data_IF_894210621950
#
_entry.id   IF_894210621950
#
_cell.length_a   1.000
_cell.length_b   1.000
_cell.length_c   1.000
_cell.angle_alpha   90.00
_cell.angle_beta   90.00
_cell.angle_gamma   90.00
#
_symmetry.space_group_name_H-M   'P 1'
#
loop_
_entity.id
_entity.type
_entity.pdbx_description
1 polymer ?
#
# COMPACT_ATOMS: atom_id res chain seq x y z
N UNK A 1 -8.45 10.12 -0.60
CA UNK A 1 -7.96 8.51 -0.18
C UNK A 1 -8.98 7.56 0.68
N UNK A 2 -8.73 6.79 -0.38
CA UNK A 2 -10.35 5.67 -0.03
C UNK A 2 -9.95 4.83 1.60
N UNK A 3 -9.73 5.17 2.61
CA UNK A 3 -9.62 5.13 3.74
C UNK A 3 -10.41 3.87 3.73
N UNK A 4 -11.58 3.36 3.42
CA UNK A 4 -11.71 1.54 3.07
C UNK A 4 -10.65 1.27 3.09
N UNK A 5 -9.83 1.07 2.54
CA UNK A 5 -8.86 0.27 1.35
C UNK A 5 -7.60 -0.28 2.49
N UNK A 6 -7.47 1.24 3.37
CA UNK A 6 -6.61 1.36 4.44
C UNK A 6 -6.91 0.36 5.77
N UNK A 7 -8.44 0.78 5.95
CA UNK A 7 -8.99 -0.10 7.05
C UNK A 7 -9.07 -1.05 6.63
N UNK A 8 -8.90 -2.06 5.41
CA UNK A 8 -9.19 -3.38 4.85
C UNK A 8 -7.94 -3.73 5.07
N UNK A 9 -6.28 -3.18 4.67
CA UNK A 9 -4.99 -3.68 4.82
C UNK A 9 -4.82 -3.54 6.55
N UNK A 10 -5.09 -2.63 7.48
CA UNK A 10 -4.54 -3.19 8.73
C UNK A 10 -5.58 -4.27 9.08
N UNK A 11 -6.28 -4.38 9.05
CA UNK A 11 -7.70 -5.61 9.13
C UNK A 11 -6.85 -7.09 8.67
N UNK A 12 -6.35 -6.99 7.47
CA UNK A 12 -5.85 -8.46 7.12
C UNK A 12 -4.09 -8.23 7.46
N UNK A 13 -3.30 -7.01 7.83
CA UNK A 13 -2.41 -7.13 8.58
C UNK A 13 -2.52 -7.28 10.30
N UNK A 14 -3.39 -7.58 10.86
CA UNK A 14 -4.39 -8.08 12.17
C UNK A 14 -3.97 -9.42 12.29
N UNK A 15 -4.99 -9.50 10.95
CA UNK A 15 -5.62 -11.29 10.79
C UNK A 15 -4.06 -11.98 10.57
N UNK A 16 -2.96 -11.38 9.65
CA UNK A 16 -1.66 -12.36 9.33
C UNK A 16 -0.56 -12.35 10.60
N UNK A 17 -1.27 -11.26 11.55
CA UNK A 17 -0.43 -10.85 12.85
C UNK A 17 -0.65 -12.13 14.15
N UNK A 18 -2.14 -12.36 13.64
CA UNK A 18 -2.47 -13.23 14.95
C UNK A 18 -2.17 -15.05 14.52
N UNK A 19 -2.48 -14.84 13.00
CA UNK A 19 -1.86 -16.51 12.40
C UNK A 19 -0.65 -16.49 12.54
N UNK A 20 0.32 -15.70 12.22
CA UNK A 20 1.95 -15.60 12.81
C UNK A 20 1.81 -16.02 14.12
N UNK A 21 1.86 -15.57 15.41
CA UNK A 21 1.77 -15.59 16.38
C UNK A 21 1.36 -17.39 16.66
N UNK A 22 0.12 -17.31 16.69
CA UNK A 22 -0.74 -18.91 16.78
C UNK A 22 0.43 -20.01 16.12
N UNK A 23 1.04 -19.67 14.86
CA UNK A 23 1.66 -20.51 14.14
C UNK A 23 2.82 -20.99 14.39
N UNK A 24 3.50 -19.73 15.15
CA UNK A 24 4.73 -19.83 15.98
C UNK A 24 4.91 -20.63 17.11
N UNK A 25 3.70 -20.75 17.93
CA UNK A 25 3.60 -21.51 18.88
C UNK A 25 3.63 -22.70 18.40
N UNK A 26 2.72 -22.93 18.01
CA UNK A 26 2.70 -24.54 17.24
C UNK A 26 3.94 -25.01 16.46
N UNK A 27 4.87 -24.43 16.34
CA UNK A 27 6.32 -25.11 15.59
C UNK A 27 7.24 -25.18 16.55
N UNK A 28 6.99 -24.85 18.26
CA UNK A 28 7.74 -25.57 19.21
C UNK A 28 7.47 -26.89 19.88
N UNK A 29 6.35 -27.08 19.05
CA UNK A 29 6.32 -28.84 19.37
C UNK A 29 7.49 -29.49 18.53
N UNK A 30 8.39 -29.20 17.80
CA UNK A 30 9.46 -29.49 16.72
C UNK A 30 10.64 -28.87 16.93
N UNK A 31 11.81 -29.66 17.24
CA UNK A 31 12.90 -29.57 17.68
C UNK A 31 13.77 -28.53 16.32
N UNK A 32 13.32 -28.54 15.34
CA UNK A 32 13.26 -27.68 14.37
C UNK A 32 12.77 -26.92 14.16
N UNK A 33 11.65 -26.61 14.36
CA UNK A 33 10.39 -25.42 14.38
C UNK A 33 10.56 -24.30 15.52
N UNK A 34 11.81 -24.64 16.71
CA UNK A 34 11.23 -23.48 17.52
C UNK A 34 12.22 -22.24 17.00
N UNK A 35 13.13 -22.63 16.21
CA UNK A 35 13.89 -21.26 15.64
C UNK A 35 13.05 -20.27 15.00
N UNK A 36 12.17 -21.45 13.70
CA UNK A 36 11.22 -20.24 12.75
C UNK A 36 10.09 -20.14 13.41
N UNK A 37 9.79 -20.29 14.84
CA UNK A 37 8.53 -20.43 15.46
C UNK A 37 8.91 -18.92 16.45
N UNK A 38 9.81 -18.86 16.90
CA UNK A 38 10.63 -17.53 17.71
C UNK A 38 10.38 -16.54 16.06
N UNK A 39 10.94 -16.74 15.05
CA UNK A 39 10.92 -15.22 14.00
C UNK A 39 9.44 -15.16 13.66
N UNK A 40 8.53 -16.53 14.16
CA UNK A 40 7.19 -15.98 13.24
C UNK A 40 6.39 -15.37 14.71
N UNK A 41 6.75 -15.48 15.73
CA UNK A 41 6.25 -14.85 17.36
C UNK A 41 6.45 -13.23 16.95
N UNK A 42 8.13 -13.32 16.78
CA UNK A 42 8.79 -11.90 16.76
C UNK A 42 7.55 -11.19 15.55
N UNK A 43 7.01 -11.44 13.99
CA UNK A 43 6.72 -10.90 13.06
C UNK A 43 5.45 -10.06 13.88
N UNK A 44 4.61 -11.22 13.98
CA UNK A 44 3.02 -11.01 14.29
C UNK A 44 2.95 -10.08 15.84
N UNK A 45 4.12 -10.25 16.39
CA UNK A 45 3.77 -9.16 17.76
C UNK A 45 4.27 -7.68 17.00
N UNK A 46 4.95 -7.74 16.41
CA UNK A 46 5.54 -6.40 15.58
C UNK A 46 4.74 -5.81 15.03
N UNK A 47 3.70 -6.93 13.90
CA UNK A 47 2.85 -6.27 13.11
C UNK A 47 1.54 -6.05 13.48
N UNK A 48 0.88 -6.86 14.73
CA UNK A 48 -0.09 -6.33 16.12
C UNK A 48 -0.23 -4.86 16.19
N UNK A 49 1.07 -3.94 16.71
CA UNK A 49 1.13 -2.77 16.78
C UNK A 49 0.22 -2.02 15.67
N UNK A 50 0.56 -2.61 14.38
CA UNK A 50 0.26 -1.89 13.50
C UNK A 50 -1.17 -1.26 12.85
N UNK A 51 -2.12 -2.22 13.78
CA UNK A 51 -3.89 -1.92 14.80
C UNK A 51 -3.74 -0.68 14.82
N UNK A 52 -2.91 0.14 15.77
CA UNK A 52 -3.28 1.34 16.08
C UNK A 52 -2.38 2.14 15.89
N UNK A 53 -1.85 1.82 14.67
CA UNK A 53 -1.51 2.95 13.79
C UNK A 53 -2.00 3.94 12.97
N UNK A 54 -1.48 5.64 12.86
CA UNK A 54 -2.38 6.23 12.22
C UNK A 54 -2.37 5.81 10.50
N UNK A 55 -2.89 6.50 9.46
CA UNK A 55 -3.01 5.66 8.40
C UNK A 55 -1.55 6.17 7.56
N UNK A 56 -1.35 7.48 8.15
CA UNK A 56 0.10 7.67 7.83
C UNK A 56 1.28 7.06 8.17
N UNK A 57 1.40 6.37 9.24
CA UNK A 57 2.38 5.81 10.36
C UNK A 57 2.55 4.20 9.35
N UNK A 58 1.35 3.84 9.60
CA UNK A 58 1.05 2.36 8.59
C UNK A 58 1.58 2.06 7.35
N UNK A 59 1.90 3.61 6.76
CA UNK A 59 2.18 3.28 5.29
C UNK A 59 3.36 3.56 5.36
N UNK A 60 4.00 4.09 6.24
CA UNK A 60 5.61 4.59 6.24
C UNK A 60 6.17 3.22 6.73
N UNK A 61 5.68 2.17 7.20
CA UNK A 61 5.97 1.40 8.01
C UNK A 61 5.15 -0.07 7.03
N UNK A 62 4.61 0.19 5.92
CA UNK A 62 4.05 -1.21 4.90
C UNK A 62 5.17 -1.91 4.25
N UNK A 63 6.27 -1.15 4.18
CA UNK A 63 7.77 -2.50 3.60
C UNK A 63 8.09 -3.48 5.04
N UNK A 64 7.82 -3.11 5.38
CA UNK A 64 7.66 -4.08 7.19
C UNK A 64 6.51 -5.39 6.83
N UNK A 65 5.47 -4.67 6.29
CA UNK A 65 4.05 -5.72 5.99
C UNK A 65 4.72 -6.52 5.13
N UNK A 66 5.33 -6.37 3.95
CA UNK A 66 6.24 -6.97 3.00
C UNK A 66 6.90 -7.90 3.18
N UNK A 67 7.63 -7.78 4.03
CA UNK A 67 9.21 -8.41 4.82
C UNK A 67 8.49 -9.84 5.56
N UNK A 68 7.72 -9.21 6.24
CA UNK A 68 6.95 -10.23 7.14
C UNK A 68 5.92 -11.08 6.51
N UNK A 69 5.02 -10.63 5.39
CA UNK A 69 4.24 -11.54 4.43
C UNK A 69 5.31 -12.65 3.93
N UNK A 70 6.56 -12.52 3.48
CA UNK A 70 7.37 -12.94 2.40
C UNK A 70 7.79 -14.27 3.80
N UNK A 71 8.47 -13.66 4.98
CA UNK A 71 8.97 -14.49 6.17
C UNK A 71 7.87 -15.49 6.32
N UNK A 72 6.83 -15.46 6.51
CA UNK A 72 5.91 -16.42 6.64
C UNK A 72 5.46 -17.21 5.61
N UNK A 73 5.71 -16.36 4.57
CA UNK A 73 5.07 -17.63 3.42
C UNK A 73 6.33 -18.69 3.44
N UNK A 74 7.49 -18.14 3.48
CA UNK A 74 8.38 -19.70 3.92
C UNK A 74 8.88 -20.05 5.25
N UNK A 75 8.06 -19.95 6.60
CA UNK A 75 7.82 -20.76 7.62
C UNK A 75 6.50 -21.67 7.35
N UNK A 76 5.74 -22.24 6.64
CA UNK A 76 5.06 -22.69 6.58
C UNK A 76 3.31 -22.17 6.73
N UNK A 77 3.15 -20.74 6.86
CA UNK A 77 2.00 -19.95 7.28
C UNK A 77 1.74 -19.19 6.14
N UNK A 78 1.49 -20.12 4.66
CA UNK A 78 1.40 -19.26 3.80
C UNK A 78 -0.26 -18.50 3.55
N UNK A 79 -1.28 -18.75 4.39
CA UNK A 79 -2.22 -17.93 4.43
C UNK A 79 -2.10 -16.59 5.56
N UNK A 80 -1.70 -16.39 6.66
CA UNK A 80 -0.84 -15.78 6.80
C UNK A 80 0.08 -14.54 6.20
N UNK A 81 0.81 -15.12 5.85
CA UNK A 81 1.63 -14.20 4.64
C UNK A 81 1.23 -13.81 3.52
N UNK A 82 0.20 -14.35 2.94
CA UNK A 82 -0.79 -13.98 1.75
C UNK A 82 -1.55 -13.15 1.97
N UNK A 83 -2.45 -12.51 3.29
CA UNK A 83 -2.87 -11.65 4.15
C UNK A 83 -2.01 -10.47 4.12
N UNK A 84 -0.83 -10.83 4.87
CA UNK A 84 0.09 -9.49 4.37
C UNK A 84 0.71 -8.79 3.39
N UNK A 85 0.77 -9.52 2.23
CA UNK A 85 0.97 -9.11 1.01
C UNK A 85 -0.06 -8.54 0.37
N UNK A 86 -1.43 -9.11 0.50
CA UNK A 86 -2.16 -8.00 -0.51
C UNK A 86 -2.93 -6.60 0.84
N UNK A 87 -2.30 -6.88 2.00
CA UNK A 87 -2.52 -6.00 2.76
C UNK A 87 -1.18 -4.39 2.57
N UNK A 88 0.25 -5.27 1.90
CA UNK A 88 0.66 -4.50 1.16
C UNK A 88 0.30 -3.71 0.05
N UNK A 89 0.04 -4.73 -0.66
CA UNK A 89 -0.01 -4.25 -1.89
C UNK A 89 -1.17 -3.08 -2.25
N UNK A 90 -2.65 -3.30 -0.89
CA UNK A 90 -3.81 -2.46 -0.70
C UNK A 90 -3.07 -1.01 -0.10
N UNK A 91 -2.36 -1.15 0.59
CA UNK A 91 -1.26 0.01 1.23
C UNK A 91 -0.74 1.11 0.02
N UNK A 92 -0.24 0.06 -1.12
CA UNK A 92 0.48 0.71 -2.04
C UNK A 92 0.42 1.17 -3.09
N UNK A 93 -0.66 0.46 -3.51
CA UNK A 93 -1.14 0.29 -5.18
C UNK A 93 -2.13 2.02 -5.22
N UNK A 94 -2.37 2.02 -4.57
CA UNK A 94 -3.39 3.38 -4.48
C UNK A 94 -2.57 4.77 -4.61
N UNK A 95 -1.09 5.07 -4.41
CA UNK A 95 -0.15 5.82 -4.44
C UNK A 95 0.93 5.67 -5.55
N UNK A 96 0.68 4.51 -5.93
CA UNK A 96 1.49 4.84 -7.47
C UNK A 96 0.63 4.74 -8.37
N UNK A 97 -0.73 4.58 -8.12
CA UNK A 97 -2.09 4.65 -9.49
C UNK A 97 -2.17 6.05 -9.73
N UNK A 98 -2.04 6.94 -8.04
CA UNK A 98 -2.19 8.54 -8.15
C UNK A 98 -0.88 9.30 -8.38
N UNK A 99 0.19 8.52 -8.74
CA UNK A 99 1.38 9.00 -8.80
C UNK A 99 1.30 9.01 -10.13
N UNK A 100 1.03 8.05 -11.27
CA UNK A 100 0.89 7.99 -12.50
C UNK A 100 0.59 8.81 -13.30
N UNK A 101 -1.17 8.62 -12.46
CA UNK A 101 -2.10 9.60 -13.26
C UNK A 101 -1.59 11.36 -13.00
N UNK A 102 -1.09 11.49 -11.90
CA UNK A 102 -0.39 12.98 -11.56
C UNK A 102 0.74 12.97 -12.52
N UNK A 103 1.70 12.31 -12.92
CA UNK A 103 2.45 12.42 -14.09
C UNK A 103 1.64 12.62 -15.21
N UNK A 104 1.02 11.82 -16.00
CA UNK A 104 -0.01 11.75 -17.17
C UNK A 104 -0.49 13.35 -17.32
N UNK A 105 -1.14 13.78 -16.37
CA UNK A 105 -1.81 14.93 -15.94
C UNK A 105 -1.49 15.95 -16.28
N UNK A 106 0.22 16.20 -15.51
CA UNK A 106 1.43 16.96 -15.74
C UNK A 106 1.91 17.22 -17.21
N UNK A 107 2.02 15.90 -17.87
CA UNK A 107 2.32 16.05 -19.42
C UNK A 107 1.59 16.06 -20.29
N UNK A 108 0.33 16.63 -19.90
CA UNK A 108 -1.02 16.83 -20.99
C UNK A 108 -0.79 18.30 -20.66
N UNK A 109 -0.50 18.94 -19.52
CA UNK A 109 -0.72 20.05 -19.25
C UNK A 109 0.34 21.25 -20.64
N UNK A 110 1.47 20.11 -19.98
CA UNK A 110 2.89 20.77 -20.91
C UNK A 110 2.45 20.68 -21.77
N UNK A 111 2.15 19.70 -22.93
CA UNK A 111 1.83 19.54 -24.03
C UNK A 111 0.78 20.44 -24.36
N UNK A 112 -0.20 21.32 -23.91
CA UNK A 112 -1.10 21.89 -23.71
C UNK A 112 -0.75 23.55 -24.45
N UNK A 113 0.23 23.40 -23.51
CA UNK A 113 0.78 25.01 -23.03
C UNK A 113 1.94 24.82 -24.47
N UNK A 114 2.82 23.86 -24.73
CA UNK A 114 3.82 23.86 -26.18
C UNK A 114 2.58 24.25 -26.77
N UNK A 115 1.69 23.75 -27.17
CA UNK A 115 0.58 24.23 -28.50
C UNK A 115 0.45 25.30 -28.45
N UNK A 116 0.03 25.80 -27.20
CA UNK A 116 -0.40 26.67 -27.22
C UNK A 116 0.82 28.24 -27.70
N UNK A 117 1.74 28.09 -27.26
CA UNK A 117 3.05 28.49 -27.32
C UNK A 117 3.59 28.84 -29.16
N UNK A 118 3.07 27.57 -29.85
CA UNK A 118 3.28 27.19 -31.04
C UNK A 118 2.23 27.54 -32.12
N UNK A 119 1.30 28.62 -31.33
CA UNK A 119 0.20 28.96 -31.86
C UNK A 119 -0.96 28.07 -32.56
N UNK A 120 -0.62 26.79 -32.10
CA UNK A 120 -1.80 25.81 -32.54
C UNK A 120 -3.00 25.44 -31.88
N UNK A 121 -3.30 26.06 -30.81
CA UNK A 121 -4.43 25.89 -29.81
C UNK A 121 -4.10 27.76 -29.34
N UNK A 122 -5.49 27.81 -29.08
CA UNK A 122 -5.90 28.81 -28.37
C UNK A 122 -5.41 29.20 -27.00
N UNK A 123 -5.27 30.27 -26.27
CA UNK A 123 -5.55 30.90 -25.05
C UNK A 123 -7.05 30.47 -23.94
N UNK A 124 -7.58 30.76 -25.05
CA UNK A 124 -8.90 29.84 -24.23
C UNK A 124 -9.43 28.27 -24.16
N UNK A 125 -8.52 28.24 -24.83
CA UNK A 125 -8.85 26.10 -25.18
C UNK A 125 -7.15 25.75 -24.16
N UNK A 126 -6.49 26.20 -23.90
CA UNK A 126 -5.39 26.27 -22.95
C UNK A 126 -6.21 26.29 -21.54
N UNK A 127 -6.82 27.22 -21.34
CA UNK A 127 -7.15 27.39 -19.64
C UNK A 127 -8.78 26.37 -19.26
N UNK A 128 -8.69 26.50 -21.06
CA UNK A 128 -10.28 24.75 -20.51
C UNK A 128 -9.07 23.68 -20.37
N UNK A 129 -8.12 23.12 -20.74
CA UNK A 129 -7.87 22.34 -20.53
C UNK A 129 -7.32 22.15 -18.87
N UNK A 130 -6.75 23.17 -18.95
CA UNK A 130 -6.23 23.61 -17.44
C UNK A 130 -7.14 23.46 -15.98
N UNK A 131 -8.83 24.21 -16.44
CA UNK A 131 -9.67 24.09 -15.38
C UNK A 131 -9.97 22.57 -15.62
N UNK A 132 -10.25 21.60 -16.94
CA UNK A 132 -10.36 20.04 -16.75
C UNK A 132 -9.36 19.81 -15.89
N UNK A 133 -8.66 19.94 -15.85
CA UNK A 133 -7.63 18.65 -14.79
C UNK A 133 -7.45 19.05 -13.69
N UNK A 134 -7.64 20.56 -13.30
CA UNK A 134 -7.56 21.13 -12.05
C UNK A 134 -9.23 20.71 -11.16
N UNK A 135 -10.17 20.21 -12.17
CA UNK A 135 -11.42 19.97 -11.38
C UNK A 135 -11.53 18.26 -11.39
N UNK A 136 -10.78 17.76 -11.75
CA UNK A 136 -10.52 16.60 -12.03
C UNK A 136 -9.53 15.67 -11.11
N UNK A 137 -8.61 16.70 -10.27
CA UNK A 137 -7.95 16.72 -9.07
C UNK A 137 -8.71 16.84 -8.08
N UNK A 138 -9.57 18.11 -7.76
CA UNK A 138 -10.38 18.11 -6.95
C UNK A 138 -11.83 17.40 -6.46
N UNK A 139 -12.48 16.59 -7.47
CA UNK A 139 -13.29 15.15 -7.30
C UNK A 139 -12.86 14.13 -6.58
N UNK A 140 -11.52 14.12 -6.52
CA UNK A 140 -10.47 13.03 -5.86
C UNK A 140 -10.89 13.07 -4.60
N UNK A 141 -11.30 14.08 -3.55
CA UNK A 141 -11.01 14.64 -2.72
C UNK A 141 -12.47 14.75 -1.80
#
# INVERSE_FOLDING_TARGET
MDSKNINIAKTLTFIGAVIGIVGGVIMFFTVVGVIFGVVDIIGGVTLLKYKDFSDEEFKEKSNNILVWGIIFIFTAWVVGGICLLVAYFLANYYESARNNSNIDELMELEKAFELMQKGVITEEEYEKIKEKIINEDKNRY
#
